data_IF_652979015472
#
_entry.id   IF_652979015472
#
_cell.length_a   1.000
_cell.length_b   1.000
_cell.length_c   1.000
_cell.angle_alpha   90.00
_cell.angle_beta   90.00
_cell.angle_gamma   90.00
#
_symmetry.space_group_name_H-M   'P 1'
#
loop_
_entity.id
_entity.type
_entity.pdbx_description
1 polymer ?
#
# COMPACT_ATOMS: atom_id res chain seq x y z
N UNK A 1 12.93 2.94 -10.62
CA UNK A 1 12.02 2.78 -9.21
C UNK A 1 10.38 1.84 -9.83
N UNK A 2 10.47 0.91 -9.70
CA UNK A 2 9.02 0.34 -10.05
C UNK A 2 8.49 -0.85 -8.99
N UNK A 3 8.19 0.05 -7.71
CA UNK A 3 8.07 -1.30 -6.75
C UNK A 3 6.58 -1.18 -5.95
N UNK A 4 5.63 -1.08 -6.23
CA UNK A 4 3.94 -0.63 -6.02
C UNK A 4 2.72 -1.75 -6.94
N UNK A 5 2.02 -2.30 -6.04
CA UNK A 5 0.70 -2.66 -6.67
C UNK A 5 -0.13 -1.39 -6.27
N UNK A 6 -0.84 -0.95 -6.99
CA UNK A 6 -1.94 0.36 -6.79
C UNK A 6 -3.38 0.02 -7.01
N UNK A 7 -3.92 0.03 -5.98
CA UNK A 7 -5.53 -0.24 -6.60
C UNK A 7 -6.30 1.14 -6.30
N UNK A 8 -7.31 1.38 -7.26
CA UNK A 8 -7.97 2.94 -6.79
C UNK A 8 -8.53 2.18 -6.09
N UNK A 9 -9.41 3.93 -5.13
CA UNK A 9 -10.59 2.84 -4.76
C UNK A 9 -11.78 4.30 -5.01
N UNK A 10 -12.50 3.52 -5.72
CA UNK A 10 -13.85 4.21 -6.63
C UNK A 10 -15.33 4.27 -5.78
N UNK A 11 -16.00 5.24 -5.71
CA UNK A 11 -17.36 5.70 -5.06
C UNK A 11 -17.19 5.84 -3.18
N UNK A 12 -16.18 6.54 -2.87
CA UNK A 12 -16.59 6.73 -1.53
C UNK A 12 -17.00 8.52 -1.55
N UNK A 13 -18.35 8.79 -1.18
CA UNK A 13 -18.71 9.79 -1.29
C UNK A 13 -18.24 11.33 -0.19
N UNK A 14 -17.19 10.66 0.52
CA UNK A 14 -16.10 11.78 0.87
C UNK A 14 -14.69 11.76 0.83
N UNK A 15 -13.70 12.31 1.35
CA UNK A 15 -12.33 12.17 1.17
C UNK A 15 -12.19 11.00 1.98
N UNK A 16 -10.79 10.45 1.97
CA UNK A 16 -10.70 9.42 2.93
C UNK A 16 -9.39 10.59 3.63
N UNK A 17 -9.28 10.29 5.32
CA UNK A 17 -8.66 11.15 6.06
C UNK A 17 -7.02 10.81 5.71
N UNK A 18 -6.07 11.66 5.59
CA UNK A 18 -4.52 11.64 5.61
C UNK A 18 -3.75 12.05 6.61
N UNK A 19 -2.94 11.28 6.98
CA UNK A 19 -1.78 11.79 7.96
C UNK A 19 -1.02 11.55 7.63
N UNK A 20 -0.47 12.28 6.07
CA UNK A 20 0.96 12.07 5.50
C UNK A 20 2.23 13.19 6.88
N UNK A 21 3.08 12.22 6.38
CA UNK A 21 4.94 12.27 7.05
C UNK A 21 5.43 12.10 6.65
N UNK A 22 6.53 12.33 6.89
CA UNK A 22 7.52 11.50 5.79
C UNK A 22 8.14 10.34 6.88
N UNK A 23 7.89 9.20 5.89
CA UNK A 23 8.36 7.88 6.44
C UNK A 23 9.11 7.01 5.16
N UNK A 24 9.78 6.50 5.03
CA UNK A 24 10.41 5.71 4.52
C UNK A 24 10.19 4.04 4.52
N UNK A 25 8.97 4.03 3.25
CA UNK A 25 8.45 2.74 3.35
C UNK A 25 9.36 1.04 3.52
N UNK A 26 9.09 0.23 3.92
CA UNK A 26 9.69 -1.13 3.69
C UNK A 26 8.83 -2.18 3.09
N UNK A 27 9.11 -3.27 3.47
CA UNK A 27 8.19 -4.26 3.02
C UNK A 27 6.84 -4.51 3.57
N UNK A 28 5.62 -4.98 3.01
CA UNK A 28 4.50 -5.26 3.60
C UNK A 28 4.01 -3.76 3.81
N UNK A 29 4.23 -2.62 3.83
CA UNK A 29 3.87 -1.39 3.75
C UNK A 29 2.65 -0.78 3.24
N UNK A 30 1.45 -0.81 3.42
CA UNK A 30 0.15 -0.49 2.91
C UNK A 30 0.11 1.45 2.96
N UNK A 31 -0.19 1.75 2.27
CA UNK A 31 -0.58 3.43 2.25
C UNK A 31 -1.46 4.09 1.54
N UNK A 32 -2.00 5.05 1.98
CA UNK A 32 -2.86 5.72 0.92
C UNK A 32 -2.33 6.81 0.62
N UNK A 33 -2.06 6.78 -0.99
CA UNK A 33 -1.86 7.93 -1.50
C UNK A 33 -2.72 8.69 -2.49
N UNK A 34 -2.67 10.11 -2.63
CA UNK A 34 -3.55 11.23 -2.78
C UNK A 34 -4.70 11.21 -2.31
N UNK A 35 -5.02 10.08 -1.45
CA UNK A 35 -6.41 9.87 -0.62
C UNK A 35 -7.54 9.18 -1.16
N UNK A 36 -7.18 8.14 -2.57
CA UNK A 36 -7.25 7.34 -3.35
C UNK A 36 -7.05 6.18 -3.79
N UNK A 37 -5.91 6.23 -3.75
CA UNK A 37 -5.32 5.05 -3.92
C UNK A 37 -4.41 4.02 -3.30
N UNK A 38 -4.49 3.13 -2.83
CA UNK A 38 -3.84 2.16 -1.74
C UNK A 38 -2.77 1.26 -2.60
N UNK A 39 -1.57 1.86 -2.06
CA UNK A 39 -0.18 1.36 -2.38
C UNK A 39 0.77 0.40 -1.34
N UNK A 40 0.56 -1.49 -2.13
CA UNK A 40 1.33 -1.77 -1.15
C UNK A 40 2.75 -1.87 -2.06
N UNK A 41 3.63 -1.69 -1.01
CA UNK A 41 5.23 -1.88 -0.99
C UNK A 41 5.80 -3.09 -0.53
N UNK A 42 6.84 -3.35 -1.66
CA UNK A 42 7.66 -4.59 -1.00
C UNK A 42 9.12 -4.10 -1.10
N UNK A 43 9.09 -2.89 -1.13
CA UNK A 43 10.59 -2.34 -1.51
C UNK A 43 10.12 -0.73 -0.31
N UNK A 44 12.06 -0.07 -0.91
CA UNK A 44 11.78 1.46 -0.35
C UNK A 44 11.40 2.53 -0.82
N UNK A 45 11.12 3.63 -0.15
CA UNK A 45 10.70 5.04 -0.91
C UNK A 45 10.22 5.78 -0.19
N UNK A 46 10.96 6.94 -0.08
CA UNK A 46 11.02 7.81 0.87
C UNK A 46 10.17 9.17 0.79
N UNK A 47 9.12 9.61 0.95
CA UNK A 47 8.22 10.59 0.91
C UNK A 47 7.23 10.94 2.07
N UNK A 48 6.55 12.61 2.24
CA UNK A 48 4.97 12.40 2.77
C UNK A 48 4.46 11.15 2.12
N UNK A 49 4.05 10.30 3.64
CA UNK A 49 3.10 9.27 3.53
C UNK A 49 1.98 9.13 4.60
N UNK A 50 0.53 8.60 3.98
CA UNK A 50 -0.61 8.41 4.89
C UNK A 50 -0.12 6.24 5.20
N UNK A 51 0.96 6.13 6.04
CA UNK A 51 0.69 4.65 6.30
C UNK A 51 -0.91 4.36 7.46
N UNK A 52 -1.03 3.68 6.74
CA UNK A 52 -2.77 2.57 7.10
C UNK A 52 -2.64 1.15 7.33
N UNK A 53 -1.80 0.85 6.84
CA UNK A 53 -1.38 -0.87 7.41
C UNK A 53 0.21 -0.95 7.08
N UNK A 54 0.68 -2.20 8.08
CA UNK A 54 1.77 -2.97 7.85
C UNK A 54 1.42 -4.72 7.65
N UNK A 55 1.69 -5.59 6.30
CA UNK A 55 1.90 -6.95 6.95
C UNK A 55 3.14 -7.29 7.56
N UNK A 56 2.70 -8.04 8.67
CA UNK A 56 3.81 -8.24 9.38
C UNK A 56 4.63 -9.73 8.74
N UNK A 57 5.61 -10.17 9.31
CA UNK A 57 6.52 -11.42 9.13
C UNK A 57 6.10 -12.24 7.31
N UNK A 58 6.71 -10.81 6.63
CA UNK A 58 6.81 -11.19 5.38
C UNK A 58 8.22 -10.29 4.87
N UNK A 59 8.83 -10.72 3.89
CA UNK A 59 10.24 -10.56 3.20
C UNK A 59 9.43 -9.91 2.00
N UNK A 60 10.94 -8.70 1.54
CA UNK A 60 10.31 -8.17 0.87
C UNK A 60 10.49 -9.24 -0.65
N UNK A 61 11.00 -10.60 -0.70
CA UNK A 61 11.05 -11.64 -1.64
C UNK A 61 10.19 -12.21 -1.67
N UNK A 62 9.01 -12.53 -0.80
CA UNK A 62 8.09 -13.25 -0.52
C UNK A 62 6.97 -12.21 -1.13
N UNK A 63 6.76 -11.00 -0.74
CA UNK A 63 6.29 -9.75 -1.36
C UNK A 63 6.12 -9.53 -3.06
N UNK A 64 7.17 -9.89 -2.96
CA UNK A 64 7.68 -9.38 -4.66
C UNK A 64 7.11 -10.53 -5.67
N UNK A 65 7.62 -12.09 -5.32
CA UNK A 65 7.03 -13.16 -5.65
C UNK A 65 5.25 -13.52 -6.00
N UNK A 66 4.85 -12.93 -4.69
CA UNK A 66 3.41 -12.64 -4.88
C UNK A 66 2.49 -11.56 -5.09
N UNK A 67 2.89 -10.94 -5.72
CA UNK A 67 2.68 -9.50 -6.75
C UNK A 67 3.09 -9.70 -8.40
N UNK A 68 4.12 -10.10 -8.17
CA UNK A 68 4.58 -10.57 -9.38
C UNK A 68 4.49 -9.45 -10.72
N UNK A 69 4.73 -9.61 -11.42
CA UNK A 69 4.47 -9.08 -12.66
C UNK A 69 3.31 -8.26 -13.51
N UNK A 70 2.28 -9.25 -12.38
CA UNK A 70 0.94 -9.30 -13.84
C UNK A 70 -0.28 -8.66 -12.72
N UNK A 71 -1.56 -9.05 -13.39
CA UNK A 71 -2.30 -8.36 -12.15
C UNK A 71 -2.32 -8.66 -10.58
N UNK A 72 -2.95 -7.96 -9.83
CA UNK A 72 -3.04 -8.67 -8.56
C UNK A 72 -4.28 -8.22 -7.95
N UNK A 73 -4.61 -9.52 -7.40
CA UNK A 73 -6.39 -8.63 -6.59
C UNK A 73 -6.51 -8.75 -5.38
N UNK A 74 -6.54 -7.96 -5.02
CA UNK A 74 -6.51 -7.28 -3.24
C UNK A 74 -8.21 -7.59 -3.10
N UNK A 75 -8.17 -7.91 -1.37
CA UNK A 75 -9.60 -8.10 -0.90
C UNK A 75 -9.51 -7.83 -0.03
N UNK A 76 -10.08 -6.78 0.83
CA UNK A 76 -9.98 -6.25 2.56
C UNK A 76 -11.31 -6.35 3.07
N UNK A 77 -11.13 -6.63 4.13
CA UNK A 77 -12.23 -7.13 5.25
C UNK A 77 -11.91 -6.68 6.39
N UNK A 78 -12.97 -5.95 6.89
CA UNK A 78 -12.94 -5.89 8.43
C UNK A 78 -13.14 -6.82 9.47
N UNK A 79 -12.18 -7.50 10.26
CA UNK A 79 -11.83 -8.40 11.31
C UNK A 79 -13.22 -8.31 12.05
N UNK A 80 -13.90 -9.43 12.68
CA UNK A 80 -14.46 -9.95 13.87
C UNK A 80 -14.06 -9.30 15.11
#
# INVERSE_FOLDING_TARGET
>A
MRIFCVTSIKNVPWSLPRSDKQITTQAGDVILYQGKYVVLYYGQNSWNFTRIARIKNVSANEMHRALGNGNVTITYSLGK
#
